data_IF_008118621465
#
_entry.id   IF_008118621465
#
_cell.length_a   1.000
_cell.length_b   1.000
_cell.length_c   1.000
_cell.angle_alpha   90.00
_cell.angle_beta   90.00
_cell.angle_gamma   90.00
#
_symmetry.space_group_name_H-M   'P 1'
#
loop_
_entity.id
_entity.type
_entity.pdbx_description
1 polymer ?
#
# COMPACT_ATOMS: atom_id res chain seq x y z
N UNK A 1 1.51 12.09 18.62
CA UNK A 1 0.52 11.18 19.38
C UNK A 1 0.62 11.20 21.00
N UNK A 2 -0.52 11.52 21.27
CA UNK A 2 -0.94 11.00 22.68
C UNK A 2 -0.99 9.85 23.36
N UNK A 3 -1.09 9.29 24.02
CA UNK A 3 -1.10 8.20 24.37
C UNK A 3 -2.64 7.93 24.53
N UNK A 4 -2.80 6.45 24.24
CA UNK A 4 -4.18 6.36 24.25
C UNK A 4 -4.74 6.33 25.68
N UNK A 5 -6.16 6.70 26.48
CA UNK A 5 -6.00 6.34 27.70
C UNK A 5 -5.86 4.68 28.11
N UNK A 6 -5.73 3.69 27.85
CA UNK A 6 -4.99 2.48 27.74
C UNK A 6 -3.73 2.42 27.98
N UNK A 7 -2.73 3.10 26.97
CA UNK A 7 -1.72 3.07 27.23
C UNK A 7 -1.53 3.87 28.84
N UNK A 8 -1.70 5.03 28.70
CA UNK A 8 -1.01 6.07 30.03
C UNK A 8 -1.55 5.22 31.02
N UNK A 9 -2.56 4.35 31.47
CA UNK A 9 -2.50 3.01 32.76
C UNK A 9 -1.82 2.25 32.34
N UNK A 10 -1.11 1.23 31.50
CA UNK A 10 -0.02 0.69 31.61
C UNK A 10 1.34 1.41 31.93
N UNK A 11 1.31 2.76 31.49
CA UNK A 11 2.82 3.64 31.40
C UNK A 11 2.28 4.08 33.27
N UNK A 12 1.61 4.05 34.08
CA UNK A 12 1.72 4.23 35.22
C UNK A 12 1.75 2.81 35.88
N UNK A 13 1.70 1.84 35.61
CA UNK A 13 2.11 0.57 36.11
C UNK A 13 3.15 0.34 36.26
N UNK A 14 4.23 0.47 34.90
CA UNK A 14 5.54 0.26 34.93
C UNK A 14 6.57 1.02 35.31
N UNK A 15 6.05 2.22 35.73
CA UNK A 15 6.15 3.62 36.57
C UNK A 15 7.51 4.34 35.44
N UNK A 16 7.46 5.61 36.10
CA UNK A 16 7.88 6.74 35.25
C UNK A 16 9.87 6.39 34.36
N UNK A 17 10.75 5.86 35.13
CA UNK A 17 11.52 5.33 34.95
C UNK A 17 11.86 4.72 33.76
N UNK A 18 11.08 3.55 33.74
CA UNK A 18 11.39 2.66 32.53
C UNK A 18 10.05 2.90 31.53
N UNK A 19 9.00 4.49 31.50
CA UNK A 19 9.09 5.21 30.71
C UNK A 19 9.91 5.50 30.29
N UNK A 20 10.34 6.53 30.65
CA UNK A 20 11.46 7.71 30.03
C UNK A 20 12.51 6.50 29.32
N UNK A 21 12.93 5.39 29.76
CA UNK A 21 14.01 4.15 29.64
C UNK A 21 13.60 4.20 27.61
N UNK A 22 12.21 3.54 27.86
CA UNK A 22 11.67 2.34 26.43
C UNK A 22 11.70 3.98 25.70
N UNK A 23 11.52 4.93 26.17
CA UNK A 23 11.07 5.63 24.61
C UNK A 23 11.98 6.99 24.45
N UNK A 24 13.28 7.03 25.23
CA UNK A 24 14.11 8.19 24.58
C UNK A 24 15.30 8.28 25.33
N UNK A 25 15.53 7.08 26.31
CA UNK A 25 17.27 7.28 27.00
C UNK A 25 18.34 5.88 26.39
N UNK A 26 17.00 4.84 26.05
CA UNK A 26 17.92 3.56 25.53
C UNK A 26 18.61 3.71 24.01
N UNK A 27 19.38 3.50 24.00
CA UNK A 27 19.72 3.25 22.24
C UNK A 27 19.31 2.07 21.41
N UNK A 28 19.46 2.25 20.54
CA UNK A 28 18.80 1.10 19.67
C UNK A 28 19.13 0.13 19.74
N UNK A 29 20.44 -0.41 20.24
CA UNK A 29 21.03 -1.42 20.62
C UNK A 29 20.53 -1.91 22.42
N UNK A 30 20.47 -1.09 23.03
CA UNK A 30 20.24 -1.40 24.40
C UNK A 30 17.95 -1.93 24.20
N UNK A 31 17.48 -0.53 23.33
CA UNK A 31 16.14 -0.81 23.37
C UNK A 31 15.97 -2.29 22.97
N UNK A 32 16.66 -2.77 21.42
CA UNK A 32 16.72 -4.21 21.22
C UNK A 32 16.78 -5.34 22.09
N UNK A 33 18.26 -5.23 22.83
CA UNK A 33 18.46 -6.11 23.74
C UNK A 33 17.76 -6.47 24.60
N UNK A 34 16.73 -5.30 25.09
CA UNK A 34 15.51 -5.48 26.15
C UNK A 34 14.22 -5.79 25.47
N UNK A 35 13.79 -5.79 24.41
CA UNK A 35 12.95 -6.18 23.89
C UNK A 35 12.67 -7.67 23.95
N UNK A 36 13.84 -8.06 23.14
CA UNK A 36 14.57 -9.44 22.51
C UNK A 36 14.73 -10.55 23.93
N UNK A 37 14.60 -9.66 25.00
CA UNK A 37 15.02 -10.58 26.41
C UNK A 37 12.94 -10.85 26.55
N UNK A 38 12.74 -9.93 26.97
CA UNK A 38 11.02 -9.52 27.27
C UNK A 38 10.72 -10.68 26.12
N UNK A 39 10.61 -10.89 24.66
CA UNK A 39 10.12 -12.01 24.33
C UNK A 39 10.61 -12.94 24.13
N UNK A 40 11.76 -13.29 24.25
CA UNK A 40 12.25 -14.77 25.01
C UNK A 40 11.38 -15.23 26.24
N UNK A 41 11.60 -14.40 27.55
CA UNK A 41 11.14 -14.78 28.43
C UNK A 41 9.17 -15.05 28.40
N UNK A 42 8.78 -14.45 27.18
CA UNK A 42 7.19 -14.70 27.21
C UNK A 42 7.17 -15.84 26.19
N UNK A 43 8.73 -16.25 25.38
CA UNK A 43 8.17 -17.26 24.51
C UNK A 43 8.53 -18.47 24.72
N UNK A 44 9.72 -18.57 25.82
CA UNK A 44 9.74 -19.58 26.74
C UNK A 44 8.51 -20.35 28.18
N UNK A 45 7.69 -19.39 27.97
CA UNK A 45 6.58 -19.78 28.90
C UNK A 45 5.02 -20.40 28.32
N UNK A 46 5.31 -20.31 26.76
CA UNK A 46 4.27 -20.47 25.94
C UNK A 46 4.58 -22.57 25.68
N UNK A 47 3.58 -23.06 25.54
CA UNK A 47 3.41 -24.35 25.67
C UNK A 47 3.33 -24.69 24.23
N UNK A 48 3.44 -26.08 23.65
CA UNK A 48 2.58 -26.68 22.37
C UNK A 48 1.29 -25.88 22.30
N UNK A 49 0.47 -26.14 23.20
CA UNK A 49 -1.42 -26.30 23.23
C UNK A 49 -1.26 -24.70 22.97
N UNK A 50 -1.08 -23.72 23.54
CA UNK A 50 -0.79 -22.10 23.50
C UNK A 50 -0.66 -21.93 22.25
N UNK A 51 0.66 -22.29 21.46
CA UNK A 51 1.08 -22.20 20.30
C UNK A 51 -0.37 -22.83 19.27
N UNK A 52 -1.21 -23.93 19.05
CA UNK A 52 -2.02 -24.09 18.18
C UNK A 52 -3.42 -23.35 18.74
N UNK A 53 -3.58 -22.66 19.84
CA UNK A 53 -4.24 -21.91 20.51
C UNK A 53 -4.32 -20.75 20.08
N UNK A 54 -2.83 -19.73 19.70
CA UNK A 54 -3.04 -18.95 18.97
C UNK A 54 -3.10 -18.47 17.57
N UNK A 55 -2.72 -19.99 16.98
CA UNK A 55 -2.98 -20.23 15.69
C UNK A 55 -4.60 -20.04 14.92
N UNK A 56 -5.06 -20.40 15.95
CA UNK A 56 -6.63 -20.59 15.72
C UNK A 56 -7.19 -19.60 16.24
N UNK A 57 -6.81 -18.72 17.04
CA UNK A 57 -7.26 -17.76 17.59
C UNK A 57 -7.10 -15.69 16.38
N UNK A 58 -6.05 -15.85 16.16
CA UNK A 58 -5.02 -14.43 15.75
C UNK A 58 -5.07 -14.63 14.40
N UNK A 59 -6.15 -13.89 14.02
CA UNK A 59 -5.99 -13.72 12.36
C UNK A 59 -5.30 -13.41 11.43
N UNK A 60 -4.24 -12.39 11.88
CA UNK A 60 -3.15 -11.98 11.55
C UNK A 60 -2.23 -13.30 11.04
N UNK A 61 -2.42 -14.83 11.43
CA UNK A 61 -1.99 -16.34 11.45
C UNK A 61 -2.83 -16.92 10.18
N UNK A 62 -4.09 -16.50 10.52
CA UNK A 62 -4.91 -17.70 9.34
C UNK A 62 -4.12 -17.59 8.20
N UNK A 63 -4.70 -18.98 7.33
CA UNK A 63 -3.49 -18.74 6.20
C UNK A 63 -4.59 -17.92 5.21
N UNK A 64 -4.24 -17.38 4.16
CA UNK A 64 -5.53 -17.22 2.58
C UNK A 64 -6.34 -18.29 2.65
N UNK A 65 -7.80 -17.83 1.90
CA UNK A 65 -8.76 -18.33 1.86
C UNK A 65 -8.69 -18.74 0.03
N UNK A 66 -7.64 -17.99 -0.20
CA UNK A 66 -7.30 -17.93 -1.79
C UNK A 66 -6.81 -19.55 -2.20
N UNK A 67 -6.98 -19.78 -3.09
CA UNK A 67 -6.24 -21.08 -3.57
C UNK A 67 -4.86 -20.59 -4.35
N UNK A 68 -3.86 -20.72 -3.96
CA UNK A 68 -2.30 -20.15 -4.59
C UNK A 68 -2.60 -20.45 -5.89
N UNK A 69 -3.13 -21.99 -6.45
CA UNK A 69 -3.20 -21.91 -7.81
C UNK A 69 -4.00 -21.21 -8.93
N UNK A 70 -5.12 -20.33 -8.28
CA UNK A 70 -5.96 -19.48 -8.66
C UNK A 70 -4.85 -18.32 -8.71
N UNK A 71 -4.41 -17.81 -7.58
CA UNK A 71 -3.30 -16.64 -7.48
C UNK A 71 -2.13 -16.07 -8.25
N UNK A 72 -1.67 -17.70 -8.82
CA UNK A 72 -0.35 -17.32 -9.86
C UNK A 72 -0.54 -17.15 -11.32
N UNK A 73 -1.27 -17.80 -12.02
CA UNK A 73 -1.61 -16.83 -13.30
C UNK A 73 -2.21 -15.97 -13.73
N UNK A 74 -3.00 -15.41 -12.45
CA UNK A 74 -3.08 -13.80 -12.66
C UNK A 74 -1.95 -12.94 -12.33
N UNK A 75 -1.28 -13.48 -11.67
CA UNK A 75 -0.18 -12.59 -10.80
C UNK A 75 0.87 -12.50 -12.25
N UNK A 76 1.33 -13.72 -12.62
CA UNK A 76 1.98 -13.87 -13.92
C UNK A 76 1.24 -13.25 -15.44
N UNK A 77 -0.30 -12.98 -15.18
CA UNK A 77 -0.47 -12.16 -16.11
C UNK A 77 -0.28 -10.62 -15.95
N UNK A 78 -0.32 -9.96 -15.10
CA UNK A 78 -0.24 -9.04 -14.40
C UNK A 78 1.21 -8.65 -14.62
N UNK A 79 2.44 -9.50 -14.40
CA UNK A 79 3.98 -9.28 -15.01
C UNK A 79 3.93 -9.17 -16.29
N UNK A 80 3.10 -10.53 -16.83
CA UNK A 80 3.29 -10.27 -18.78
C UNK A 80 3.17 -9.32 -19.38
N UNK A 81 2.35 -7.92 -18.91
CA UNK A 81 1.80 -7.04 -19.59
C UNK A 81 2.38 -5.96 -18.83
N UNK A 82 3.50 -5.75 -17.95
CA UNK A 82 4.06 -4.60 -17.55
C UNK A 82 4.60 -3.64 -18.35
N UNK A 83 5.15 -2.75 -18.45
CA UNK A 83 5.57 -2.05 -19.58
C UNK A 83 7.23 -1.82 -19.47
N UNK A 84 7.32 -2.08 -20.62
CA UNK A 84 9.49 -2.08 -20.28
C UNK A 84 10.17 -1.19 -19.26
N UNK A 85 8.77 0.10 -19.68
CA UNK A 85 9.85 1.13 -18.80
C UNK A 85 10.00 1.01 -16.67
N UNK A 86 8.85 -0.04 -16.96
CA UNK A 86 9.01 -0.96 -14.87
C UNK A 86 10.04 -1.74 -14.54
N UNK A 87 10.65 -1.72 -13.68
CA UNK A 87 11.86 -2.26 -13.39
C UNK A 87 11.11 -3.34 -12.63
N UNK A 88 10.78 -4.51 -12.34
CA UNK A 88 10.39 -5.52 -11.47
C UNK A 88 11.57 -5.20 -10.09
N UNK A 89 11.09 -5.15 -9.07
CA UNK A 89 11.62 -5.14 -7.91
C UNK A 89 10.91 -6.68 -6.68
N UNK A 90 12.04 -7.35 -6.04
CA UNK A 90 11.47 -8.23 -4.83
C UNK A 90 11.46 -7.07 -3.37
N UNK A 91 10.56 -7.03 -2.90
CA UNK A 91 10.51 -6.45 -1.95
C UNK A 91 10.34 -7.36 -0.68
N UNK A 92 11.88 -6.45 0.41
CA UNK A 92 11.55 -7.48 1.73
C UNK A 92 10.04 -7.71 2.15
N UNK A 93 10.10 -8.41 3.05
CA UNK A 93 8.12 -8.22 4.17
C UNK A 93 8.41 -7.51 4.89
N UNK A 94 9.85 -7.16 5.70
CA UNK A 94 9.98 -5.86 5.93
C UNK A 94 9.99 -4.29 5.70
N UNK A 95 9.65 -3.25 6.04
CA UNK A 95 10.02 -2.07 5.55
C UNK A 95 10.89 -0.80 6.93
N UNK A 96 11.26 -0.30 6.57
CA UNK A 96 11.63 0.84 7.89
C UNK A 96 10.38 1.22 8.76
N UNK A 97 10.81 1.09 9.85
CA UNK A 97 9.79 1.83 10.89
C UNK A 97 9.66 3.04 10.65
N UNK A 98 8.22 4.03 10.38
CA UNK A 98 7.93 5.00 10.62
C UNK A 98 7.03 5.05 8.68
N UNK A 99 6.90 3.74 8.03
CA UNK A 99 6.55 3.71 6.52
C UNK A 99 5.02 3.83 6.73
N UNK A 100 4.54 3.62 7.71
CA UNK A 100 3.15 3.83 7.54
C UNK A 100 2.61 5.28 7.98
N UNK A 101 3.17 5.60 8.52
CA UNK A 101 3.22 6.49 9.23
C UNK A 101 3.32 8.10 8.30
N UNK A 102 4.60 8.14 7.90
CA UNK A 102 4.74 8.87 6.93
C UNK A 102 4.34 8.78 5.56
N UNK A 103 3.66 7.85 5.04
CA UNK A 103 3.29 7.45 3.53
C UNK A 103 1.64 6.97 3.83
N UNK A 104 1.26 6.22 4.77
CA UNK A 104 0.02 5.66 4.72
C UNK A 104 -0.79 6.92 5.73
N UNK A 105 -0.37 7.39 6.55
CA UNK A 105 -1.25 8.55 7.43
C UNK A 105 -1.91 8.03 8.08
N UNK A 106 -1.76 6.71 8.47
CA UNK A 106 -2.49 5.44 9.29
C UNK A 106 -1.75 5.07 10.76
N UNK A 107 -0.44 5.46 10.93
CA UNK A 107 0.53 4.91 12.09
C UNK A 107 0.56 3.71 12.54
N UNK A 108 1.01 3.68 13.56
CA UNK A 108 1.25 2.35 13.96
C UNK A 108 0.51 1.35 14.25
N UNK A 109 -0.83 1.92 14.19
CA UNK A 109 -2.13 0.88 14.90
C UNK A 109 -2.77 0.13 13.50
N UNK A 110 -1.92 0.26 12.19
CA UNK A 110 -2.19 -0.25 11.37
C UNK A 110 -1.43 -0.91 10.92
N UNK A 111 -0.04 -1.22 11.35
CA UNK A 111 1.05 -2.10 10.99
C UNK A 111 1.76 -3.17 11.90
N UNK A 112 2.52 -4.34 11.44
CA UNK A 112 3.15 -4.98 12.65
C UNK A 112 4.47 -4.48 13.07
N UNK A 113 4.70 -3.83 14.11
CA UNK A 113 5.60 -3.11 14.26
C UNK A 113 6.66 -4.01 14.80
N UNK A 114 8.17 -4.26 14.21
CA UNK A 114 9.14 -5.23 14.71
C UNK A 114 10.18 -4.69 16.09
N UNK A 115 10.64 -5.45 16.64
CA UNK A 115 11.42 -5.16 18.39
C UNK A 115 12.68 -4.80 17.27
N UNK A 116 12.95 -4.85 16.01
CA UNK A 116 14.01 -5.03 15.00
C UNK A 116 14.30 -3.42 14.68
N UNK A 117 13.21 -2.49 14.56
CA UNK A 117 13.14 -1.09 14.44
C UNK A 117 13.01 -1.11 12.65
N UNK A 118 12.34 -2.36 12.41
CA UNK A 118 11.08 -2.21 11.38
C UNK A 118 9.98 -2.37 11.44
N UNK A 119 8.74 -2.42 10.70
CA UNK A 119 7.68 -2.46 9.93
C UNK A 119 7.27 -3.70 9.35
N UNK A 120 6.50 -4.66 9.45
CA UNK A 120 6.38 -6.12 8.15
C UNK A 120 5.43 -4.99 7.06
N UNK A 121 5.36 -5.29 6.26
CA UNK A 121 5.72 -4.49 4.92
C UNK A 121 3.47 -4.86 4.67
N UNK A 122 2.81 -3.58 4.78
CA UNK A 122 1.24 -3.44 4.99
C UNK A 122 1.43 -3.13 3.60
N UNK A 123 1.87 -2.53 3.01
CA UNK A 123 1.75 -1.70 1.38
C UNK A 123 2.62 -1.95 0.99
N UNK A 124 2.76 -2.40 -0.19
CA UNK A 124 3.87 -2.41 -1.17
C UNK A 124 4.49 -1.23 -2.15
N UNK A 125 3.45 -0.36 -2.20
CA UNK A 125 3.62 1.05 -2.90
C UNK A 125 4.70 1.91 -1.79
N UNK A 126 4.38 1.54 -0.80
CA UNK A 126 5.25 2.30 0.34
C UNK A 126 6.99 2.09 0.23
N UNK A 127 6.93 0.23 0.20
CA UNK A 127 8.30 -0.14 -0.35
C UNK A 127 9.02 0.18 -1.88
N UNK A 128 7.72 0.36 -2.53
CA UNK A 128 8.15 0.85 -4.11
C UNK A 128 8.42 1.80 -3.70
N UNK A 129 7.87 2.98 -2.89
CA UNK A 129 8.29 4.46 -3.14
C UNK A 129 9.57 4.83 -2.12
N UNK A 130 10.13 4.23 -1.04
CA UNK A 130 11.63 3.82 -0.69
C UNK A 130 12.37 3.86 -1.46
N UNK A 131 12.37 2.58 -2.54
CA UNK A 131 13.50 2.83 -3.20
C UNK A 131 13.34 2.90 -4.42
N UNK A 132 12.12 3.56 -5.16
CA UNK A 132 12.10 5.09 -5.98
C UNK A 132 12.76 5.80 -5.52
N UNK A 133 12.93 6.79 -4.38
CA UNK A 133 13.87 7.76 -3.47
C UNK A 133 14.81 7.42 -3.74
N UNK A 134 15.17 5.97 -3.33
CA UNK A 134 16.68 6.11 -3.48
C UNK A 134 17.59 5.67 -4.78
N UNK A 135 16.77 5.40 -5.60
CA UNK A 135 17.05 5.47 -7.23
C UNK A 135 17.56 7.28 -7.62
N UNK A 136 16.20 7.96 -7.39
CA UNK A 136 16.57 9.19 -7.58
C UNK A 136 17.14 9.83 -6.75
N UNK A 137 17.86 9.87 -5.28
CA UNK A 137 18.60 10.26 -4.92
C UNK A 137 20.15 10.13 -5.39
N UNK A 138 20.26 8.51 -6.10
CA UNK A 138 21.47 7.97 -6.83
C UNK A 138 21.64 8.64 -7.94
N UNK A 139 20.75 9.93 -8.67
CA UNK A 139 20.77 10.20 -9.99
C UNK A 139 20.14 9.30 -10.74
N UNK A 140 19.10 8.81 -10.93
CA UNK A 140 18.37 8.19 -11.98
C UNK A 140 16.89 9.76 -12.21
N UNK A 141 16.94 10.13 -13.56
CA UNK A 141 16.14 11.16 -13.93
C UNK A 141 14.20 10.60 -14.01
N UNK A 142 14.35 9.56 -14.22
CA UNK A 142 12.66 8.93 -14.29
C UNK A 142 12.84 7.46 -13.68
N UNK A 143 12.06 7.08 -12.58
CA UNK A 143 12.01 5.82 -11.94
C UNK A 143 11.14 5.11 -12.26
N UNK A 144 10.71 4.32 -12.65
CA UNK A 144 9.64 3.19 -12.75
C UNK A 144 9.41 1.69 -12.43
N UNK A 145 8.70 1.16 -11.25
CA UNK A 145 9.46 -0.09 -10.52
C UNK A 145 7.86 -1.07 -10.50
N UNK A 146 8.00 -1.79 -10.43
CA UNK A 146 6.85 -2.77 -10.15
C UNK A 146 7.04 -3.91 -9.19
N UNK A 147 6.02 -4.20 -8.26
CA UNK A 147 6.35 -5.76 -7.44
C UNK A 147 4.69 -6.22 -7.50
N UNK A 148 5.06 -7.75 -7.11
CA UNK A 148 3.88 -8.21 -6.30
C UNK A 148 4.66 -8.43 -4.92
N UNK A 149 3.54 -8.46 -3.55
CA UNK A 149 4.40 -9.03 -2.42
C UNK A 149 3.05 -9.05 -1.69
N UNK A 150 3.34 -10.04 -0.89
CA UNK A 150 2.14 -10.63 0.21
C UNK A 150 2.42 -9.37 1.38
N UNK A 151 1.08 -8.68 1.67
CA UNK A 151 1.46 -7.63 2.68
C UNK A 151 0.25 -7.93 4.16
N UNK A 152 1.03 -7.51 5.16
CA UNK A 152 -0.05 -7.99 6.02
C UNK A 152 -0.64 -6.41 7.36
N UNK A 153 -1.76 -6.31 7.50
CA UNK A 153 -2.79 -5.49 8.19
C UNK A 153 -2.80 -5.71 9.01
N UNK A 154 -2.51 -5.12 10.20
CA UNK A 154 -3.25 -5.01 11.66
C UNK A 154 -4.12 -4.20 12.06
N UNK A 155 -5.36 -4.41 11.78
CA UNK A 155 -6.43 -3.53 12.38
C UNK A 155 -7.05 -3.71 13.12
N UNK A 156 -7.15 -3.54 14.37
CA UNK A 156 -7.85 -3.87 15.94
C UNK A 156 -9.37 -4.48 15.54
N UNK A 157 -10.07 -4.32 14.55
CA UNK A 157 -11.02 -3.91 14.22
C UNK A 157 -11.60 -4.50 12.70
N UNK A 158 -10.90 -4.71 12.10
CA UNK A 158 -11.27 -5.28 10.63
C UNK A 158 -11.91 -6.72 10.19
N UNK A 159 -13.25 -6.34 9.54
CA UNK A 159 -13.48 -8.01 9.03
C UNK A 159 -13.13 -8.68 8.21
N UNK A 160 -12.19 -7.57 7.57
CA UNK A 160 -10.99 -8.31 6.02
C UNK A 160 -10.05 -8.96 6.45
N UNK A 161 -9.17 -9.61 5.51
CA UNK A 161 -8.17 -10.57 5.44
C UNK A 161 -7.18 -9.87 6.51
N UNK A 162 -6.04 -10.53 7.29
CA UNK A 162 -5.01 -9.73 8.24
C UNK A 162 -4.21 -9.67 6.98
N UNK A 163 -3.97 -10.01 5.81
CA UNK A 163 -2.88 -9.80 4.98
C UNK A 163 -3.58 -10.31 3.42
N UNK A 164 -2.67 -9.57 2.37
CA UNK A 164 -3.03 -10.49 0.72
C UNK A 164 -2.17 -9.92 -0.32
N UNK A 165 -1.91 -10.95 -1.37
CA UNK A 165 -1.29 -10.47 -2.34
C UNK A 165 -1.64 -9.67 -3.45
N UNK A 166 -0.73 -8.87 -3.46
CA UNK A 166 -1.21 -7.44 -4.02
C UNK A 166 0.06 -7.12 -5.45
N UNK A 167 0.05 -6.43 -6.21
CA UNK A 167 0.53 -5.97 -7.19
C UNK A 167 0.40 -4.83 -7.56
N UNK A 168 1.75 -3.75 -7.48
CA UNK A 168 1.97 -2.26 -7.29
C UNK A 168 3.27 -2.45 -7.86
N UNK A 169 2.55 -0.43 -8.85
CA UNK A 169 3.25 0.15 -9.40
C UNK A 169 3.82 1.46 -8.51
N UNK A 170 4.98 2.09 -8.88
CA UNK A 170 5.52 2.99 -8.75
C UNK A 170 6.21 4.04 -9.75
N UNK A 171 6.06 5.08 -9.56
CA UNK A 171 6.36 6.06 -11.03
C UNK A 171 7.23 7.18 -10.22
N UNK A 172 8.23 7.81 -10.02
CA UNK A 172 8.90 8.93 -9.76
C UNK A 172 9.84 9.31 -10.94
N UNK A 173 9.63 10.90 -10.92
CA UNK A 173 9.86 11.67 -12.07
C UNK A 173 10.58 12.87 -11.45
N UNK A 174 10.99 13.98 -12.54
CA UNK A 174 11.36 15.50 -12.00
C UNK A 174 9.62 16.57 -12.51
N UNK A 175 9.33 17.06 -12.00
CA UNK A 175 8.37 18.21 -12.51
C UNK A 175 9.12 18.72 -13.98
N UNK A 176 8.32 18.08 -14.83
CA UNK A 176 7.82 18.88 -16.42
C UNK A 176 7.39 20.25 -16.11
N UNK A 177 6.93 20.75 -15.66
CA UNK A 177 6.00 22.07 -15.66
C UNK A 177 4.32 21.89 -16.02
N UNK A 178 4.44 22.81 -15.89
CA UNK A 178 2.50 22.48 -16.33
C UNK A 178 2.07 21.62 -16.04
N UNK A 179 2.23 20.51 -15.16
CA UNK A 179 1.60 18.89 -15.26
C UNK A 179 1.90 18.16 -16.19
N UNK A 180 2.62 18.67 -17.01
CA UNK A 180 2.93 17.36 -18.04
C UNK A 180 3.66 15.85 -17.42
N UNK A 181 4.35 16.10 -16.78
CA UNK A 181 4.77 15.37 -15.74
C UNK A 181 4.07 14.32 -15.35
N UNK A 182 2.66 14.35 -14.44
CA UNK A 182 1.72 14.05 -13.96
C UNK A 182 0.82 13.58 -14.80
N UNK A 183 0.73 14.49 -15.88
CA UNK A 183 -0.36 13.53 -17.17
C UNK A 183 0.18 12.60 -18.13
N UNK A 184 1.92 12.45 -18.24
CA UNK A 184 2.33 11.46 -18.52
C UNK A 184 2.68 10.23 -17.70
N UNK A 185 2.78 10.64 -16.21
CA UNK A 185 2.64 9.02 -15.51
C UNK A 185 1.61 8.46 -15.25
N UNK A 186 0.44 9.57 -15.42
CA UNK A 186 -1.52 8.92 -15.23
C UNK A 186 -1.41 8.17 -16.38
N UNK A 187 -1.38 8.75 -17.89
CA UNK A 187 -1.21 7.61 -18.92
C UNK A 187 -0.47 6.57 -18.71
N UNK A 188 0.96 6.12 -18.59
CA UNK A 188 1.61 5.17 -18.00
C UNK A 188 1.11 4.28 -17.39
N UNK A 189 0.20 4.60 -16.40
CA UNK A 189 -0.45 3.66 -15.27
C UNK A 189 -1.50 3.40 -15.78
N UNK A 190 -2.24 4.09 -16.38
CA UNK A 190 -3.84 3.89 -16.63
C UNK A 190 -3.79 3.09 -17.87
N UNK A 191 -3.24 2.92 -18.86
CA UNK A 191 -2.82 2.45 -20.57
C UNK A 191 -2.50 0.74 -19.48
N UNK A 192 -1.83 0.70 -18.70
CA UNK A 192 -1.62 -0.47 -18.15
C UNK A 192 -2.20 -1.37 -17.36
N UNK A 193 -2.93 -0.60 -16.48
CA UNK A 193 -3.93 -0.78 -15.73
C UNK A 193 -5.49 -1.09 -16.37
N UNK A 194 -5.42 -0.40 -17.44
CA UNK A 194 -6.91 -0.93 -18.66
C UNK A 194 -6.64 -2.01 -19.45
N UNK A 195 -5.35 -2.43 -19.80
CA UNK A 195 -5.38 -3.65 -20.53
C UNK A 195 -5.81 -4.65 -19.63
N UNK A 196 -4.94 -4.49 -18.12
CA UNK A 196 -4.87 -5.53 -17.38
C UNK A 196 -6.87 -5.94 -16.82
N UNK A 197 -7.56 -4.49 -16.67
CA UNK A 197 -8.60 -4.60 -16.39
C UNK A 197 -9.62 -5.48 -17.22
N UNK A 198 -9.51 -5.12 -18.30
CA UNK A 198 -10.12 -5.78 -19.63
C UNK A 198 -9.65 -6.96 -19.92
N UNK A 199 -8.48 -7.44 -19.49
CA UNK A 199 -8.40 -8.65 -20.44
C UNK A 199 -8.31 -9.60 -18.54
N UNK A 200 -8.30 -9.49 -17.41
CA UNK A 200 -8.63 -10.36 -16.07
C UNK A 200 -10.05 -10.04 -15.46
N UNK A 201 -10.66 -9.26 -15.86
CA UNK A 201 -11.67 -8.93 -14.98
C UNK A 201 -12.92 -8.13 -15.90
N UNK A 202 -13.98 -8.97 -16.25
CA UNK A 202 -14.96 -8.83 -17.40
C UNK A 202 -15.98 -7.75 -17.18
N UNK A 203 -15.84 -7.20 -15.64
CA UNK A 203 -16.90 -6.40 -15.25
C UNK A 203 -15.98 -5.43 -14.63
N UNK A 204 -14.84 -5.06 -15.07
CA UNK A 204 -13.78 -3.93 -14.40
C UNK A 204 -14.03 -2.77 -15.24
N UNK A 205 -13.91 -1.97 -14.19
CA UNK A 205 -13.60 -0.43 -14.83
C UNK A 205 -12.87 0.40 -14.26
N UNK A 206 -12.21 1.66 -14.59
CA UNK A 206 -11.31 2.98 -13.90
C UNK A 206 -12.04 3.51 -13.58
N UNK A 207 -12.33 3.86 -12.77
CA UNK A 207 -13.13 5.22 -11.95
C UNK A 207 -12.06 6.34 -11.70
N UNK A 208 -11.56 7.44 -12.74
CA UNK A 208 -10.91 8.85 -12.49
C UNK A 208 -11.43 10.01 -11.96
N UNK A 209 -10.91 9.82 -10.86
CA UNK A 209 -11.24 11.50 -10.47
C UNK A 209 -10.42 12.39 -10.38
N UNK A 210 -10.33 13.50 -11.30
CA UNK A 210 -9.31 14.71 -11.29
C UNK A 210 -9.34 16.15 -10.44
N UNK A 211 -8.97 16.65 -9.57
CA UNK A 211 -8.85 17.62 -8.67
C UNK A 211 -8.53 18.89 -9.34
N UNK A 212 -7.65 18.83 -10.01
CA UNK A 212 -6.51 20.12 -10.72
C UNK A 212 -7.27 20.20 -12.15
N UNK A 213 -7.66 21.56 -12.61
CA UNK A 213 -8.09 21.88 -13.65
C UNK A 213 -7.17 21.81 -14.64
N UNK A 214 -5.80 22.11 -14.66
CA UNK A 214 -4.75 21.77 -15.82
C UNK A 214 -4.55 20.61 -15.78
N UNK A 215 -4.54 19.74 -15.13
CA UNK A 215 -4.68 18.42 -15.36
C UNK A 215 -5.62 18.09 -16.07
N UNK A 216 -6.99 18.21 -15.70
CA UNK A 216 -8.09 17.93 -15.98
C UNK A 216 -8.28 18.32 -17.61
N UNK A 217 -7.53 19.42 -17.94
CA UNK A 217 -7.53 20.27 -19.62
C UNK A 217 -6.56 19.24 -20.89
N UNK A 218 -5.78 18.87 -19.62
CA UNK A 218 -4.43 17.92 -20.59
C UNK A 218 -4.71 16.58 -20.64
N UNK A 219 -5.90 15.67 -19.78
CA UNK A 219 -6.24 14.29 -20.13
C UNK A 219 -7.49 14.66 -21.41
N UNK A 220 -8.08 15.57 -21.15
CA UNK A 220 -9.22 16.01 -22.07
C UNK A 220 -8.54 16.40 -23.25
N UNK A 221 -7.07 16.91 -23.83
CA UNK A 221 -6.97 17.24 -25.00
C UNK A 221 -6.05 16.06 -25.53
N UNK A 222 -5.83 15.04 -24.61
CA UNK A 222 -5.06 14.15 -24.94
C UNK A 222 -6.50 12.57 -25.40
N UNK A 223 -7.48 13.30 -25.27
CA UNK A 223 -8.57 11.88 -26.09
C UNK A 223 -9.40 11.42 -24.58
N UNK A 224 -10.64 10.48 -24.86
CA UNK A 224 -10.76 9.54 -24.13
C UNK A 224 -10.74 8.31 -24.25
N UNK A 225 -10.25 7.87 -22.66
CA UNK A 225 -9.74 6.13 -22.97
C UNK A 225 -11.13 5.31 -22.61
N UNK A 226 -11.43 4.29 -23.37
CA UNK A 226 -12.25 3.46 -23.28
C UNK A 226 -11.80 2.51 -21.84
N UNK A 227 -12.56 2.45 -21.03
CA UNK A 227 -12.66 1.16 -19.84
C UNK A 227 -12.07 2.51 -18.74
N UNK A 228 -11.92 3.87 -18.57
CA UNK A 228 -11.73 4.65 -18.02
C UNK A 228 -13.10 5.57 -17.80
N UNK A 229 -13.49 6.02 -16.70
CA UNK A 229 -14.88 6.74 -16.35
C UNK A 229 -14.06 8.08 -15.89
N UNK A 230 -14.39 9.15 -16.13
CA UNK A 230 -13.90 10.33 -15.26
C UNK A 230 -15.48 10.97 -14.79
N UNK A 231 -14.93 10.47 -13.10
CA UNK A 231 -16.21 11.27 -12.54
C UNK A 231 -16.19 12.51 -11.95
N UNK A 232 -16.60 12.88 -12.03
CA UNK A 232 -16.60 14.30 -11.65
C UNK A 232 -16.87 14.71 -9.66
N UNK A 233 -15.83 15.51 -9.70
CA UNK A 233 -15.13 15.41 -8.08
C UNK A 233 -16.24 16.66 -7.88
N UNK A 234 -17.24 16.16 -7.62
CA UNK A 234 -18.35 16.54 -6.81
C UNK A 234 -17.85 17.46 -5.58
N UNK A 235 -17.93 18.51 -5.10
CA UNK A 235 -17.14 19.22 -4.15
C UNK A 235 -17.67 19.07 -2.57
N UNK A 236 -18.21 17.82 -2.51
CA UNK A 236 -18.18 17.34 -0.73
C UNK A 236 -16.49 16.89 -0.64
N UNK A 237 -16.45 17.35 0.34
CA UNK A 237 -14.74 17.51 1.28
C UNK A 237 -14.91 15.98 1.84
N UNK A 238 -16.23 14.97 2.08
CA UNK A 238 -16.17 14.06 2.75
C UNK A 238 -15.81 12.50 2.09
N UNK A 239 -14.82 12.71 0.26
CA UNK A 239 -14.74 11.30 -0.29
C UNK A 239 -13.64 10.49 1.04
N UNK A 240 -13.95 9.45 1.20
CA UNK A 240 -12.52 8.84 2.41
C UNK A 240 -11.13 8.66 1.68
N UNK A 241 -11.17 9.19 0.46
CA UNK A 241 -9.95 8.32 -0.71
C UNK A 241 -9.11 9.91 -0.48
N UNK A 242 -9.40 10.89 -0.62
CA UNK A 242 -8.52 11.80 -0.68
C UNK A 242 -7.50 12.09 0.01
N UNK A 243 -7.21 11.36 1.12
CA UNK A 243 -5.81 11.17 1.81
C UNK A 243 -5.15 10.00 1.69
N UNK A 244 -4.06 9.39 1.39
CA UNK A 244 -3.08 10.55 0.65
C UNK A 244 -2.74 10.90 -0.66
N UNK A 245 -3.66 10.97 -1.38
CA UNK A 245 -4.18 11.40 -2.60
C UNK A 245 -4.28 13.06 -3.06
N UNK A 246 -3.95 13.60 -4.12
CA UNK A 246 -3.19 14.85 -4.27
C UNK A 246 -4.23 15.26 -5.30
N UNK A 247 -3.43 15.51 -6.77
CA UNK A 247 -3.49 16.15 -8.01
C UNK A 247 -4.95 15.09 -8.90
N UNK A 248 -4.36 13.74 -9.08
CA UNK A 248 -6.01 12.97 -9.18
C UNK A 248 -5.61 11.65 -8.62
N UNK A 249 -6.75 10.82 -8.46
CA UNK A 249 -6.50 9.18 -7.83
C UNK A 249 -7.78 8.37 -8.81
N UNK A 250 -7.11 7.45 -8.54
CA UNK A 250 -8.11 6.26 -9.71
C UNK A 250 -8.27 5.12 -8.71
N UNK A 251 -9.88 4.43 -8.75
CA UNK A 251 -9.91 3.12 -8.48
C UNK A 251 -10.23 1.74 -8.96
N UNK A 252 -9.99 0.77 -9.10
CA UNK A 252 -10.39 -0.57 -9.97
C UNK A 252 -11.75 -0.75 -8.85
N UNK A 253 -12.62 -0.50 -9.79
CA UNK A 253 -14.28 -1.09 -9.38
C UNK A 253 -14.24 -2.52 -10.31
N UNK A 254 -15.06 -3.58 -9.48
CA UNK A 254 -15.60 -4.74 -10.19
C UNK A 254 -17.32 -4.53 -9.99
N UNK A 255 -18.11 -4.67 -10.94
CA UNK A 255 -19.81 -4.88 -10.59
C UNK A 255 -19.93 -6.08 -10.59
N UNK A 256 -20.45 -5.87 -8.67
CA UNK A 256 -20.90 -7.14 -8.27
C UNK A 256 -21.94 -7.61 -8.83
N UNK A 257 -22.52 -8.75 -8.56
CA UNK A 257 -24.47 -9.53 -8.99
C UNK A 257 -25.19 -8.45 -8.30
N UNK A 258 -25.27 -7.37 -7.60
CA UNK A 258 -25.64 -6.38 -6.79
C UNK A 258 -25.19 -4.52 -6.64
N UNK A 259 -26.32 -3.85 -6.29
CA UNK A 259 -26.19 -2.17 -6.31
C UNK A 259 -24.49 -1.27 -5.97
N UNK A 260 -23.57 -2.54 -5.28
CA UNK A 260 -22.32 -1.71 -4.61
C UNK A 260 -20.97 -2.37 -5.38
N UNK A 261 -20.35 -1.48 -6.21
CA UNK A 261 -19.54 -1.74 -6.76
C UNK A 261 -18.78 -2.38 -6.00
N UNK A 262 -17.46 -3.21 -6.18
CA UNK A 262 -16.42 -4.23 -5.00
C UNK A 262 -15.12 -3.01 -5.34
N UNK A 263 -14.73 -2.80 -4.86
CA UNK A 263 -12.77 -1.93 -4.92
C UNK A 263 -12.18 -3.23 -4.54
N UNK A 264 -11.55 -2.85 -5.67
CA UNK A 264 -10.10 -4.16 -5.70
C UNK A 264 -8.64 -3.68 -5.79
N UNK A 265 -8.53 -2.29 -6.03
CA UNK A 265 -7.88 -1.71 -5.42
C UNK A 265 -7.62 0.14 -6.57
N UNK A 266 -6.55 0.30 -5.86
CA UNK A 266 -6.64 1.92 -6.00
C UNK A 266 -5.20 2.94 -6.94
N UNK A 267 -4.91 4.15 -7.04
CA UNK A 267 -3.62 4.66 -7.30
C UNK A 267 -3.93 5.81 -7.31
N UNK A 268 -3.10 6.77 -7.48
CA UNK A 268 -3.02 8.24 -7.87
C UNK A 268 -1.96 9.00 -6.93
N UNK A 269 -1.78 10.30 -7.60
CA UNK A 269 -0.77 11.32 -6.92
C UNK A 269 -0.65 11.58 -5.59
N UNK A 270 0.54 11.27 -4.70
CA UNK A 270 1.29 11.11 -4.17
C UNK A 270 2.40 12.16 -3.78
N UNK A 271 2.56 12.76 -2.19
CA UNK A 271 4.10 13.83 -2.31
C UNK A 271 5.28 12.88 -1.36
N UNK A 272 5.07 11.92 -1.44
CA UNK A 272 5.90 10.81 -0.78
C UNK A 272 7.52 10.64 -1.26
N UNK A 273 7.32 10.70 -2.36
CA UNK A 273 9.07 10.77 -3.15
C UNK A 273 9.40 12.18 -2.76
N UNK A 274 8.84 13.59 -2.86
CA UNK A 274 8.60 14.92 -2.60
C UNK A 274 9.15 14.71 -0.54
N UNK A 275 8.66 14.36 0.36
CA UNK A 275 9.14 13.95 1.08
C UNK A 275 10.91 13.66 1.71
N UNK A 276 10.47 12.38 1.11
CA UNK A 276 12.21 11.30 0.85
C UNK A 276 13.00 11.90 0.46
N UNK A 277 12.81 12.67 -0.67
CA UNK A 277 14.15 12.72 -1.17
C UNK A 277 14.34 14.64 -1.57
N UNK A 278 13.80 14.97 -0.08
CA UNK A 278 13.77 16.27 0.32
C UNK A 278 13.51 17.12 -1.26
N UNK A 279 13.00 16.74 -2.42
CA UNK A 279 13.20 17.29 -3.63
C UNK A 279 11.36 17.88 -3.64
N UNK A 280 11.02 19.08 -3.78
CA UNK A 280 9.43 19.55 -4.01
C UNK A 280 9.27 19.59 -5.16
N UNK A 281 10.30 19.64 -6.31
CA UNK A 281 10.23 19.02 -7.66
C UNK A 281 9.79 17.77 -8.15
N UNK A 282 10.12 16.77 -7.34
CA UNK A 282 9.80 15.39 -7.40
C UNK A 282 7.96 15.33 -7.37
N UNK A 283 7.99 14.38 -8.48
CA UNK A 283 6.47 13.72 -8.75
C UNK A 283 6.47 12.09 -8.38
N UNK A 284 5.47 11.95 -8.01
CA UNK A 284 5.17 10.52 -7.28
C UNK A 284 3.43 10.28 -7.90
N UNK A 285 3.63 8.90 -8.54
CA UNK A 285 2.31 8.34 -8.70
C UNK A 285 2.40 6.59 -8.27
N UNK A 286 1.18 6.12 -7.96
CA UNK A 286 1.14 4.91 -6.98
C UNK A 286 -0.14 4.18 -7.58
N UNK A 287 0.12 2.96 -7.78
CA UNK A 287 -0.81 2.16 -7.96
C UNK A 287 -0.96 1.03 -7.36
N UNK A 288 -2.14 0.19 -7.16
CA UNK A 288 -2.10 -1.61 -7.30
C UNK A 288 -3.09 -1.97 -6.59
N UNK A 289 -3.65 -3.40 -7.35
CA UNK A 289 -4.83 -4.06 -7.01
C UNK A 289 -4.59 -5.50 -5.93
N UNK A 290 -5.49 -5.83 -4.99
CA UNK A 290 -5.36 -7.11 -4.59
C UNK A 290 -5.48 -8.11 -5.26
N UNK A 291 -4.48 -9.01 -5.53
CA UNK A 291 -4.52 -10.06 -6.08
C UNK A 291 -6.11 -11.04 -5.23
N UNK A 292 -5.69 -11.41 -4.44
CA UNK A 292 -6.47 -11.91 -3.28
C UNK A 292 -8.37 -11.24 -3.71
N UNK A 293 -8.65 -9.97 -3.75
CA UNK A 293 -9.52 -9.12 -4.48
C UNK A 293 -10.19 -9.29 -5.89
N UNK A 294 -9.04 -9.36 -6.85
CA UNK A 294 -9.25 -9.76 -7.94
C UNK A 294 -9.67 -11.30 -8.38
N UNK A 295 -9.18 -11.98 -8.02
CA UNK A 295 -9.27 -13.69 -8.56
C UNK A 295 -10.72 -13.80 -8.37
N UNK A 296 -11.59 -13.53 -7.48
CA UNK A 296 -12.97 -14.14 -7.62
C UNK A 296 -13.89 -13.77 -8.78
N UNK A 297 -13.13 -12.59 -9.44
CA UNK A 297 -13.66 -12.17 -10.29
C UNK A 297 -13.40 -12.24 -11.64
N UNK A 298 -12.42 -13.19 -11.92
CA UNK A 298 -11.51 -13.17 -13.33
C UNK A 298 -12.77 -14.34 -13.83
N UNK A 299 -12.19 -14.39 -15.62
CA UNK A 299 -12.71 -15.52 -16.09
C UNK A 299 -13.11 -16.74 -15.85
N UNK A 300 -12.97 -17.48 -14.66
CA UNK A 300 -12.91 -18.80 -14.19
C UNK A 300 -13.84 -19.02 -13.73
N UNK A 301 -14.76 -19.47 -13.31
CA UNK A 301 -15.79 -20.13 -12.63
C UNK A 301 -17.18 -20.77 -13.86
N UNK A 302 -16.28 -21.12 -15.00
CA UNK A 302 -17.10 -21.84 -15.99
C UNK A 302 -16.14 -23.18 -16.48
N UNK A 303 -15.51 -24.34 -15.79
CA UNK A 303 -15.98 -25.13 -16.37
C UNK A 303 -16.33 -26.29 -15.87
#
# INVERSE_FOLDING_TARGET
>A
MSGTAASTKVWRRIGVHAREALLRTLNPIELRTILADVARSRASDQTPADLIKRWREDKLLAPSMLDPREALPITAKLWEVVPPEFVGVTLSQLTSLGSGIHLGGLGQNRVVTTMRGTEVLADPKHGLALEASRRRRNGHSRVHLATHARCTHAWDHSEESSHELRFALVSSAPDGGGLSTEADLLDLHLDYWREIMGTVVPRGRIELTVWDSTLAGLIEARGTRDGVIVVEGTSDERRPWRNPYTTAAFRFVVDGDGDEPHEVGDGGFVTWTQALTRNRKDRCLVSGVSVDAIVPHTWEQSE
#
